data_IF_436183804065
#
_entry.id   IF_436183804065
#
_cell.length_a   1.000
_cell.length_b   1.000
_cell.length_c   1.000
_cell.angle_alpha   90.00
_cell.angle_beta   90.00
_cell.angle_gamma   90.00
#
_symmetry.space_group_name_H-M   'P 1'
#
loop_
_entity.id
_entity.type
_entity.pdbx_description
1 polymer ?
#
# COMPACT_ATOMS: atom_id res chain seq x y z
N UNK A 1 14.94 -15.45 19.21
CA UNK A 1 14.88 -14.36 20.31
C UNK A 1 14.61 -13.18 19.29
N UNK A 2 13.13 -12.81 19.38
CA UNK A 2 12.48 -11.38 19.25
C UNK A 2 13.63 -10.43 20.08
N UNK A 3 14.19 -9.93 19.44
CA UNK A 3 15.25 -8.52 19.94
C UNK A 3 14.17 -7.31 20.45
N UNK A 4 13.88 -6.60 21.31
CA UNK A 4 12.74 -6.30 22.13
C UNK A 4 13.24 -4.59 21.69
N UNK A 5 13.58 -4.48 20.32
CA UNK A 5 14.15 -3.25 19.86
C UNK A 5 12.75 -2.35 18.81
N UNK A 6 12.43 -0.96 19.30
CA UNK A 6 11.09 -0.39 18.71
C UNK A 6 12.08 0.43 17.86
N UNK A 7 11.43 0.52 16.51
CA UNK A 7 11.75 0.99 15.24
C UNK A 7 11.14 2.64 15.52
N UNK A 8 11.78 3.55 15.36
CA UNK A 8 11.81 4.91 15.17
C UNK A 8 11.75 5.44 13.59
N UNK A 9 10.43 5.87 13.23
CA UNK A 9 9.80 5.88 11.69
C UNK A 9 10.12 7.49 11.87
N UNK A 10 11.44 7.94 10.55
CA UNK A 10 11.52 9.24 10.42
C UNK A 10 10.82 9.68 9.30
N UNK A 11 10.15 11.17 9.10
CA UNK A 11 9.31 11.60 7.66
C UNK A 11 9.98 11.93 6.73
N UNK A 12 10.84 10.97 6.14
CA UNK A 12 11.65 12.16 5.15
C UNK A 12 11.46 11.11 3.58
N UNK A 13 10.15 10.89 3.48
CA UNK A 13 9.82 10.49 2.13
C UNK A 13 8.82 11.75 1.74
N UNK A 14 7.98 11.44 0.85
CA UNK A 14 7.33 12.13 -0.02
C UNK A 14 5.55 12.15 0.91
N UNK A 15 5.20 11.28 1.19
CA UNK A 15 3.99 11.03 1.33
C UNK A 15 3.65 10.27 2.85
N UNK A 16 5.17 9.56 3.42
CA UNK A 16 5.17 9.38 4.92
C UNK A 16 3.85 8.61 5.21
N UNK A 17 2.87 7.67 4.68
CA UNK A 17 2.33 7.08 5.00
C UNK A 17 1.90 6.40 6.36
N UNK A 18 3.21 5.85 6.54
CA UNK A 18 3.48 4.92 7.65
C UNK A 18 3.69 5.99 8.99
N UNK A 19 4.25 6.81 8.63
CA UNK A 19 4.61 7.93 9.56
C UNK A 19 2.95 8.73 10.15
N UNK A 20 2.22 8.68 8.98
CA UNK A 20 0.78 9.56 9.56
C UNK A 20 -0.10 8.53 10.47
N UNK A 21 -0.06 6.91 9.81
CA UNK A 21 -0.50 5.54 11.01
C UNK A 21 -0.33 6.07 12.09
N UNK A 22 1.34 6.21 12.19
CA UNK A 22 1.60 6.50 14.04
C UNK A 22 1.44 7.60 14.53
N UNK A 23 0.86 8.03 13.60
CA UNK A 23 0.68 9.85 14.58
C UNK A 23 2.06 10.92 14.76
N UNK A 24 3.08 10.19 14.15
CA UNK A 24 4.21 10.82 14.09
C UNK A 24 3.90 12.31 13.43
N UNK A 25 4.89 13.54 13.85
CA UNK A 25 4.74 14.74 13.28
C UNK A 25 5.35 14.86 11.92
N UNK A 26 5.09 15.37 10.76
CA UNK A 26 5.54 15.55 9.22
C UNK A 26 6.76 16.46 9.26
N UNK A 27 7.10 17.14 9.94
CA UNK A 27 8.39 18.00 9.96
C UNK A 27 9.36 16.64 10.76
N UNK A 28 10.73 16.75 10.38
CA UNK A 28 11.95 16.22 10.80
C UNK A 28 12.19 16.41 12.09
N UNK A 29 11.93 17.90 12.71
CA UNK A 29 12.84 18.50 13.66
C UNK A 29 11.76 17.92 14.22
N UNK A 30 10.34 18.24 14.44
CA UNK A 30 9.28 18.05 15.13
C UNK A 30 9.15 16.46 15.56
N UNK A 31 9.44 15.76 14.34
CA UNK A 31 9.53 14.25 14.94
C UNK A 31 10.46 13.75 15.83
N UNK A 32 11.76 14.28 15.56
CA UNK A 32 12.83 13.63 16.16
C UNK A 32 12.37 13.88 17.67
N UNK A 33 11.90 15.41 18.07
CA UNK A 33 11.71 15.98 19.23
C UNK A 33 10.59 15.28 19.64
N UNK A 34 9.58 14.77 19.42
CA UNK A 34 8.58 13.44 19.76
C UNK A 34 8.81 12.27 20.34
N UNK A 35 10.04 12.20 20.29
CA UNK A 35 10.79 10.84 20.50
C UNK A 35 11.69 10.66 21.45
N UNK A 36 11.72 11.91 22.41
CA UNK A 36 12.42 12.13 23.37
C UNK A 36 11.30 11.84 24.59
N UNK A 37 9.86 12.52 24.21
CA UNK A 37 9.17 11.48 25.13
C UNK A 37 8.10 10.75 24.33
N UNK A 38 8.67 9.26 23.46
CA UNK A 38 7.94 8.65 23.03
C UNK A 38 7.69 6.97 23.92
N UNK A 39 6.28 6.80 23.37
CA UNK A 39 6.21 5.24 23.97
C UNK A 39 6.40 4.28 22.98
N UNK A 40 6.44 3.14 23.44
CA UNK A 40 6.66 1.90 22.40
C UNK A 40 5.28 1.74 22.47
N UNK A 41 5.12 1.47 21.17
CA UNK A 41 3.72 0.72 20.75
C UNK A 41 4.11 -1.06 19.85
N UNK A 42 3.13 -1.81 20.00
CA UNK A 42 3.16 -2.90 19.09
C UNK A 42 1.83 -2.65 18.11
N UNK A 43 2.57 -2.57 16.82
CA UNK A 43 2.23 -2.67 15.58
C UNK A 43 1.90 -3.73 14.87
N UNK A 44 1.41 -3.62 13.53
CA UNK A 44 1.41 -5.05 12.50
C UNK A 44 2.04 -4.57 12.09
N UNK A 45 2.69 -5.85 11.41
CA UNK A 45 3.47 -5.96 10.07
C UNK A 45 2.92 -7.25 9.52
N UNK A 46 2.92 -7.17 8.05
CA UNK A 46 2.55 -8.15 7.27
C UNK A 46 3.72 -8.57 6.00
N UNK A 47 3.53 -9.48 5.39
CA UNK A 47 4.52 -10.66 5.11
C UNK A 47 3.74 -11.05 3.48
N UNK A 48 4.54 -10.84 2.32
CA UNK A 48 4.31 -11.55 1.18
C UNK A 48 5.60 -12.35 0.73
N UNK A 49 5.24 -13.60 0.84
CA UNK A 49 6.02 -14.32 1.25
C UNK A 49 6.42 -14.52 1.98
N UNK A 50 7.64 -14.18 1.65
CA UNK A 50 8.76 -13.49 3.18
C UNK A 50 8.99 -12.49 3.11
N UNK A 51 8.66 -11.54 2.51
CA UNK A 51 9.14 -10.17 2.19
C UNK A 51 8.32 -9.40 3.04
N UNK A 52 8.69 -9.03 4.23
CA UNK A 52 7.86 -7.82 4.82
C UNK A 52 7.70 -6.76 4.29
N UNK A 53 6.31 -6.01 4.79
CA UNK A 53 5.72 -4.72 4.45
C UNK A 53 4.96 -4.08 5.36
N UNK A 54 5.31 -2.31 5.99
CA UNK A 54 4.67 -1.60 6.73
C UNK A 54 3.16 -1.16 6.43
N UNK A 55 3.49 -0.91 5.23
CA UNK A 55 2.34 -0.02 4.71
C UNK A 55 1.53 -0.68 3.16
N UNK A 56 1.81 -1.24 2.33
CA UNK A 56 1.01 -1.88 1.53
C UNK A 56 1.77 -2.72 0.26
N UNK A 57 1.46 -3.84 0.06
CA UNK A 57 1.96 -4.59 -1.45
C UNK A 57 0.84 -4.23 -2.48
N UNK A 58 1.03 -4.23 -3.66
CA UNK A 58 0.18 -3.85 -4.79
C UNK A 58 0.78 -4.28 -5.93
N UNK A 59 -0.15 -4.94 -7.40
CA UNK A 59 0.12 -5.40 -8.62
C UNK A 59 -0.22 -4.16 -9.51
N UNK A 60 -0.58 -4.98 -10.87
CA UNK A 60 -1.62 -4.18 -11.57
C UNK A 60 -0.67 -2.92 -12.05
N UNK A 61 -2.20 -1.93 -11.69
CA UNK A 61 -2.31 -0.73 -12.46
C UNK A 61 -0.65 0.10 -11.35
N UNK A 62 -0.95 0.02 -10.13
CA UNK A 62 0.08 0.68 -9.20
C UNK A 62 1.67 0.38 -9.55
N UNK A 63 1.66 -1.15 -9.52
CA UNK A 63 3.53 -1.61 -10.13
C UNK A 63 3.75 -0.86 -11.88
N UNK A 64 2.69 -0.94 -12.39
CA UNK A 64 3.08 -0.40 -13.90
C UNK A 64 3.35 1.25 -13.86
N UNK A 65 2.71 1.80 -12.83
CA UNK A 65 2.95 3.18 -12.78
C UNK A 65 4.68 3.57 -12.28
N UNK A 66 4.60 2.95 -11.21
CA UNK A 66 6.33 2.84 -10.40
C UNK A 66 7.02 2.62 -11.39
N UNK A 67 7.13 1.66 -12.15
CA UNK A 67 7.82 1.00 -12.96
C UNK A 67 8.22 2.15 -14.50
N UNK A 68 7.09 2.87 -14.81
CA UNK A 68 7.40 3.31 -15.61
C UNK A 68 7.78 5.24 -15.21
N UNK A 69 7.48 5.62 -13.62
CA UNK A 69 8.21 6.85 -13.39
C UNK A 69 9.67 6.12 -13.03
N UNK A 70 10.00 5.38 -12.50
CA UNK A 70 11.81 4.94 -12.74
C UNK A 70 12.08 5.05 -13.94
N UNK A 71 11.78 4.77 -14.81
CA UNK A 71 12.42 5.03 -16.32
C UNK A 71 12.24 6.41 -16.61
N UNK A 72 11.95 7.23 -15.89
CA UNK A 72 11.91 8.47 -16.53
C UNK A 72 13.07 8.97 -15.16
N UNK A 73 14.14 9.70 -16.11
CA UNK A 73 14.96 10.87 -15.26
C UNK A 73 14.24 11.83 -15.03
N UNK A 74 14.91 12.29 -13.86
CA UNK A 74 14.27 13.83 -13.18
C UNK A 74 15.85 14.47 -11.91
N UNK A 75 15.54 15.59 -12.66
CA UNK A 75 16.75 16.69 -11.79
C UNK A 75 16.17 17.06 -11.01
N UNK A 76 14.68 17.07 -10.28
CA UNK A 76 14.12 18.06 -9.77
C UNK A 76 13.10 17.49 -8.77
N UNK A 77 12.77 18.06 -7.77
CA UNK A 77 11.50 17.70 -7.12
C UNK A 77 10.13 18.04 -8.12
N UNK A 78 10.13 18.61 -8.79
CA UNK A 78 9.22 19.58 -9.90
C UNK A 78 9.19 18.44 -10.92
N UNK A 79 10.50 17.92 -11.39
CA UNK A 79 10.42 16.77 -12.14
C UNK A 79 9.70 15.26 -11.70
N UNK A 80 10.05 15.01 -10.71
CA UNK A 80 9.18 14.28 -10.09
C UNK A 80 7.75 14.25 -10.21
N UNK A 81 7.23 15.47 -10.00
CA UNK A 81 5.98 15.67 -10.30
C UNK A 81 5.08 15.31 -11.48
N UNK A 82 5.90 16.29 -12.11
CA UNK A 82 6.33 15.49 -13.85
C UNK A 82 5.89 14.49 -14.47
N UNK A 83 7.16 13.70 -14.19
CA UNK A 83 7.08 11.99 -14.39
C UNK A 83 5.91 11.52 -14.01
N UNK A 84 5.87 11.79 -12.25
CA UNK A 84 4.75 10.83 -11.72
C UNK A 84 3.00 11.04 -12.75
N UNK A 85 2.56 11.87 -12.83
CA UNK A 85 1.65 12.41 -13.91
C UNK A 85 1.57 12.04 -15.30
N UNK A 86 3.15 12.07 -16.09
CA UNK A 86 3.14 11.03 -17.40
C UNK A 86 3.10 9.44 -17.15
N UNK A 87 3.86 9.17 -16.19
CA UNK A 87 3.48 7.76 -15.82
C UNK A 87 2.35 7.26 -15.69
N UNK A 88 1.04 7.67 -14.87
CA UNK A 88 -0.16 7.81 -14.79
C UNK A 88 -0.85 8.11 -15.71
N UNK A 89 -0.63 8.95 -16.77
CA UNK A 89 -1.15 9.35 -18.11
C UNK A 89 -0.82 7.98 -18.75
N UNK A 90 0.18 7.53 -18.80
CA UNK A 90 0.70 6.56 -19.55
C UNK A 90 0.33 4.80 -19.26
N UNK A 91 0.08 4.81 -18.29
CA UNK A 91 -0.97 3.38 -17.76
C UNK A 91 -2.14 3.53 -17.74
N UNK A 92 -3.15 4.27 -17.47
CA UNK A 92 -4.31 4.90 -18.32
C UNK A 92 -4.65 4.75 -19.51
N UNK A 93 -3.66 5.05 -20.26
CA UNK A 93 -3.60 4.48 -22.00
C UNK A 93 -3.77 3.15 -22.25
N UNK A 94 -3.06 2.78 -21.45
CA UNK A 94 -3.06 1.03 -21.85
C UNK A 94 -2.81 0.55 -20.36
N UNK A 95 -4.07 0.21 -19.55
CA UNK A 95 -4.18 -0.14 -18.20
C UNK A 95 -3.98 -1.74 -18.07
N UNK A 96 -3.18 -2.19 -17.35
CA UNK A 96 -2.70 -3.84 -17.34
C UNK A 96 -4.07 -4.71 -16.98
N UNK A 97 -4.39 -5.91 -17.58
CA UNK A 97 -5.64 -6.92 -17.22
C UNK A 97 -4.70 -7.97 -16.80
N UNK A 98 -5.14 -8.15 -15.24
CA UNK A 98 -4.62 -9.17 -14.62
C UNK A 98 -5.84 -10.51 -14.69
N UNK A 99 -5.77 -11.87 -14.87
CA UNK A 99 -6.57 -12.46 -14.35
C UNK A 99 -6.14 -13.05 -13.04
N UNK A 100 -6.32 -13.46 -12.00
CA UNK A 100 -5.95 -13.39 -10.48
C UNK A 100 -7.52 -14.39 -9.77
N UNK A 101 -6.62 -15.32 -9.48
CA UNK A 101 -7.08 -16.00 -8.27
C UNK A 101 -6.78 -15.83 -6.92
N UNK A 102 -8.16 -15.24 -6.10
CA UNK A 102 -7.75 -14.74 -4.73
C UNK A 102 -8.79 -15.39 -4.34
N UNK A 103 -7.97 -15.55 -3.19
CA UNK A 103 -8.51 -16.72 -1.70
C UNK A 103 -7.93 -15.66 -0.14
N UNK A 104 -9.29 -15.00 0.23
CA UNK A 104 -8.79 -14.86 1.40
C UNK A 104 -10.16 -15.55 2.37
N UNK A 105 -9.13 -15.89 3.54
CA UNK A 105 -9.77 -17.03 4.32
C UNK A 105 -10.17 -18.66 3.40
N UNK A 106 -11.08 -18.67 3.60
CA UNK A 106 -12.18 -19.72 2.81
C UNK A 106 -12.99 -19.17 1.61
N UNK A 107 -12.69 -18.43 1.04
CA UNK A 107 -13.40 -17.86 0.40
C UNK A 107 -12.90 -17.75 -1.17
N UNK A 108 -13.13 -18.25 -2.18
CA UNK A 108 -11.71 -18.26 -3.29
C UNK A 108 -12.96 -17.98 -4.51
N UNK A 109 -12.20 -17.09 -5.26
CA UNK A 109 -12.53 -16.12 -6.34
C UNK A 109 -11.56 -15.81 -7.27
N UNK A 110 -12.30 -16.06 -8.61
CA UNK A 110 -11.23 -15.66 -9.86
C UNK A 110 -12.33 -14.15 -10.33
N UNK A 111 -11.20 -13.41 -10.37
CA UNK A 111 -11.22 -12.03 -10.77
C UNK A 111 -10.25 -11.41 -11.75
N UNK A 112 -10.63 -10.48 -13.00
CA UNK A 112 -10.76 -10.01 -13.58
C UNK A 112 -10.29 -8.31 -13.51
N UNK A 113 -8.73 -7.89 -13.12
CA UNK A 113 -8.62 -7.05 -12.35
C UNK A 113 -7.69 -5.80 -12.84
N UNK A 114 -7.59 -4.59 -12.80
CA UNK A 114 -6.36 -3.57 -13.50
C UNK A 114 -5.58 -3.60 -12.40
N UNK A 115 -5.77 -3.80 -11.13
CA UNK A 115 -4.68 -4.21 -10.06
C UNK A 115 -5.60 -4.20 -8.91
N UNK A 116 -4.80 -4.93 -7.95
CA UNK A 116 -4.86 -5.50 -6.36
C UNK A 116 -3.69 -4.81 -5.21
N UNK A 117 -4.51 -4.15 -4.65
CA UNK A 117 -3.42 -3.37 -3.17
C UNK A 117 -3.98 -4.59 -2.07
N UNK A 118 -3.04 -4.11 -1.28
CA UNK A 118 -3.13 -5.18 -0.23
C UNK A 118 -2.45 -4.61 0.88
N UNK A 119 -2.97 -3.74 1.65
CA UNK A 119 -2.40 -2.97 2.47
C UNK A 119 -2.44 -3.72 4.38
N UNK A 120 -1.31 -3.15 4.95
CA UNK A 120 -1.21 -3.67 6.26
C UNK A 120 -2.17 -2.68 7.20
N UNK A 121 -3.49 -3.29 7.98
CA UNK A 121 -4.79 -3.26 8.26
C UNK A 121 -5.75 -1.82 7.16
N UNK A 122 -6.96 -2.03 7.20
CA UNK A 122 -7.91 -1.37 6.37
C UNK A 122 -7.22 0.06 6.39
N UNK A 123 -7.50 0.80 5.26
CA UNK A 123 -6.84 2.12 5.59
C UNK A 123 -7.93 3.12 5.88
N UNK A 124 -7.82 4.15 6.60
CA UNK A 124 -8.83 4.87 6.82
C UNK A 124 -9.98 5.55 6.24
N UNK A 125 -10.39 6.70 6.90
CA UNK A 125 -11.72 7.08 5.97
C UNK A 125 -10.98 8.64 5.76
N UNK A 126 -9.62 8.83 5.97
CA UNK A 126 -8.93 10.17 5.48
C UNK A 126 -9.07 10.52 3.66
N UNK A 127 -8.27 11.31 2.80
CA UNK A 127 -8.75 11.20 1.80
C UNK A 127 -6.90 10.85 1.26
N UNK A 128 -5.92 10.49 2.34
CA UNK A 128 -4.74 9.36 1.36
C UNK A 128 -4.98 8.02 2.46
N UNK A 129 -4.74 7.14 1.60
CA UNK A 129 -4.60 5.47 2.34
C UNK A 129 -3.25 5.27 2.98
N UNK A 130 -3.92 5.24 3.94
CA UNK A 130 -3.10 4.87 5.19
C UNK A 130 -4.48 4.03 6.12
N UNK A 131 -3.46 3.56 7.51
CA UNK A 131 -4.57 3.22 8.22
C UNK A 131 -4.45 4.05 9.23
N UNK A 132 -5.44 4.13 9.99
CA UNK A 132 -6.02 5.07 11.04
C UNK A 132 -5.69 3.99 12.65
N UNK A 133 -6.01 2.92 12.23
CA UNK A 133 -5.55 1.80 12.89
C UNK A 133 -4.58 0.87 12.67
N UNK A 134 -3.12 1.02 12.96
CA UNK A 134 -1.96 0.19 12.74
C UNK A 134 -2.05 -1.19 13.53
N UNK A 135 -2.90 -1.29 14.18
CA UNK A 135 -2.93 -2.56 15.17
C UNK A 135 -4.40 -3.29 15.06
N UNK A 136 -5.12 -3.35 14.01
CA UNK A 136 -6.05 -3.85 13.79
C UNK A 136 -5.85 -5.17 13.70
N UNK A 137 -5.24 -6.07 13.39
CA UNK A 137 -4.64 -7.29 12.92
C UNK A 137 -5.48 -8.08 12.07
N UNK A 138 -5.76 -7.10 10.92
CA UNK A 138 -6.35 -7.44 9.36
C UNK A 138 -5.61 -6.91 8.29
N UNK A 139 -5.28 -8.09 6.94
CA UNK A 139 -5.21 -7.02 5.69
C UNK A 139 -6.17 -6.49 5.14
N UNK A 140 -6.34 -5.34 4.64
CA UNK A 140 -7.00 -4.68 3.69
C UNK A 140 -6.71 -4.97 2.34
N UNK A 141 -7.72 -5.49 1.63
CA UNK A 141 -7.83 -6.03 0.54
C UNK A 141 -8.51 -5.47 -0.89
N UNK A 142 -7.70 -4.63 -1.60
CA UNK A 142 -8.83 -3.63 -2.63
C UNK A 142 -8.34 -4.17 -4.01
N UNK A 143 -9.82 -4.82 -4.34
CA UNK A 143 -9.55 -5.21 -5.70
C UNK A 143 -10.37 -3.93 -6.62
N UNK A 144 -9.44 -3.38 -7.86
CA UNK A 144 -9.93 -2.64 -8.72
C UNK A 144 -10.20 -3.17 -9.93
N UNK A 145 -11.49 -2.64 -10.59
CA UNK A 145 -11.75 -3.99 -11.64
C UNK A 145 -12.72 -2.98 -12.53
N UNK A 146 -12.56 -1.19 -12.89
CA UNK A 146 -12.71 -0.91 -14.19
C UNK A 146 -12.72 -1.28 -15.15
N UNK A 147 -14.00 -1.45 -16.09
CA UNK A 147 -13.93 -2.22 -17.53
C UNK A 147 -13.63 -1.30 -18.22
N UNK A 148 -14.42 0.06 -17.72
CA UNK A 148 -14.21 1.39 -19.30
C UNK A 148 -12.94 1.81 -18.98
N UNK A 149 -12.67 2.65 -20.10
CA UNK A 149 -11.42 4.35 -19.55
C UNK A 149 -11.97 4.99 -18.09
N UNK A 150 -13.44 5.50 -19.06
CA UNK A 150 -14.51 6.31 -17.88
C UNK A 150 -13.98 5.89 -16.56
N UNK A 151 -14.37 4.59 -16.55
CA UNK A 151 -14.77 4.37 -14.91
C UNK A 151 -13.36 4.17 -14.07
N UNK A 152 -12.11 4.28 -14.84
CA UNK A 152 -11.21 3.98 -14.08
C UNK A 152 -10.67 5.41 -13.82
N UNK A 153 -10.79 6.48 -15.23
CA UNK A 153 -10.77 8.22 -14.77
C UNK A 153 -11.48 8.59 -13.56
N UNK A 154 -12.49 8.37 -13.61
CA UNK A 154 -13.99 8.04 -12.16
C UNK A 154 -13.01 7.74 -11.12
N UNK A 155 -12.65 6.48 -11.04
CA UNK A 155 -11.90 6.16 -9.83
C UNK A 155 -10.47 6.55 -9.46
N UNK A 156 -9.87 7.26 -10.30
CA UNK A 156 -8.91 7.65 -9.97
C UNK A 156 -8.78 9.49 -9.73
N UNK A 157 -10.10 9.96 -10.04
CA UNK A 157 -10.39 11.56 -9.50
C UNK A 157 -11.49 11.09 -7.99
N UNK A 158 -12.18 10.36 -8.12
CA UNK A 158 -12.79 10.10 -6.85
C UNK A 158 -11.44 9.89 -5.41
N UNK A 159 -10.55 9.05 -6.11
CA UNK A 159 -9.16 8.86 -5.41
C UNK A 159 -8.74 10.11 -4.37
N UNK A 160 -8.36 11.25 -5.88
CA UNK A 160 -7.76 12.58 -5.16
C UNK A 160 -9.24 12.94 -4.15
N UNK A 161 -9.88 12.82 -4.38
CA UNK A 161 -10.85 13.28 -3.52
C UNK A 161 -11.02 12.50 -2.18
N UNK A 162 -10.40 11.77 -2.00
CA UNK A 162 -10.62 11.13 -0.68
C UNK A 162 -11.94 10.04 -0.52
N UNK A 163 -12.93 10.06 -1.60
CA UNK A 163 -13.80 9.44 -1.72
C UNK A 163 -13.96 7.97 -2.91
N UNK A 164 -12.77 7.26 -2.77
CA UNK A 164 -12.61 6.17 -3.48
C UNK A 164 -13.23 4.82 -2.93
N UNK A 165 -13.73 4.63 -1.70
CA UNK A 165 -14.23 3.91 -0.91
C UNK A 165 -15.26 3.64 -1.45
N UNK A 166 -16.32 4.65 -2.07
CA UNK A 166 -17.45 4.76 -2.46
C UNK A 166 -17.70 3.78 -3.99
N UNK A 167 -16.60 4.01 -4.42
CA UNK A 167 -16.19 3.53 -5.95
C UNK A 167 -16.61 1.96 -6.43
N UNK A 168 -17.72 2.11 -6.27
CA UNK A 168 -18.56 0.95 -7.49
C UNK A 168 -17.66 0.06 -7.93
N UNK A 169 -16.39 0.26 -7.99
CA UNK A 169 -15.24 -0.34 -8.74
C UNK A 169 -13.91 -0.53 -8.28
N UNK A 170 -14.25 -1.18 -7.14
CA UNK A 170 -13.31 -1.30 -6.32
C UNK A 170 -13.86 -2.32 -5.02
N UNK A 171 -14.13 -3.53 -4.93
CA UNK A 171 -14.38 -4.89 -3.80
C UNK A 171 -13.47 -4.68 -2.82
N UNK A 172 -13.36 -4.35 -1.47
CA UNK A 172 -12.98 -4.18 -0.15
C UNK A 172 -13.13 -5.41 0.57
N UNK A 173 -12.12 -6.02 0.67
CA UNK A 173 -12.22 -7.14 1.38
C UNK A 173 -11.23 -7.32 3.06
N UNK A 174 -11.22 -7.58 3.98
CA UNK A 174 -10.43 -8.07 4.96
C UNK A 174 -10.14 -9.87 5.47
N UNK A 175 -8.90 -9.77 6.02
CA UNK A 175 -8.43 -11.28 6.28
C UNK A 175 -7.56 -11.16 6.85
N UNK A 176 -7.11 -12.12 7.57
CA UNK A 176 -5.50 -12.55 8.57
C UNK A 176 -4.83 -13.01 7.38
N UNK A 177 -4.97 -13.77 6.13
CA UNK A 177 -4.37 -14.08 5.22
C UNK A 177 -5.01 -13.96 3.98
N UNK A 178 -4.29 -13.99 2.92
CA UNK A 178 -4.56 -14.00 1.35
C UNK A 178 -3.60 -14.44 0.26
N UNK A 179 -4.01 -15.39 -0.54
CA UNK A 179 -3.15 -15.97 -1.05
C UNK A 179 -3.43 -15.74 -2.99
N UNK A 180 -2.78 -14.97 -3.33
CA UNK A 180 -2.85 -14.26 -4.74
C UNK A 180 -1.81 -15.40 -5.81
N UNK A 181 -2.75 -15.89 -6.98
CA UNK A 181 -2.33 -16.66 -7.80
C UNK A 181 -2.42 -16.15 -9.16
N UNK A 182 -1.69 -15.92 -9.91
CA UNK A 182 -1.79 -15.23 -11.34
C UNK A 182 -1.96 -16.15 -11.92
N UNK A 183 -2.92 -16.32 -13.57
CA UNK A 183 -3.27 -17.24 -14.37
C UNK A 183 -1.83 -16.45 -15.74
N UNK A 184 -1.07 -16.60 -14.88
CA UNK A 184 0.18 -16.10 -15.75
C UNK A 184 1.54 -16.75 -15.52
N UNK A 185 2.45 -17.33 -16.58
CA UNK A 185 3.80 -18.42 -16.06
C UNK A 185 4.51 -17.43 -15.69
N UNK A 186 4.51 -16.13 -16.09
CA UNK A 186 5.60 -15.05 -15.92
C UNK A 186 5.16 -14.54 -15.01
N UNK A 187 6.43 -14.29 -14.27
CA UNK A 187 6.70 -13.42 -13.19
C UNK A 187 6.35 -11.76 -13.71
N UNK A 188 5.34 -10.72 -12.42
CA UNK A 188 4.79 -10.19 -12.93
C UNK A 188 5.45 -8.72 -11.99
N UNK A 189 5.66 -7.51 -12.28
CA UNK A 189 5.81 -6.55 -11.79
C UNK A 189 4.93 -6.16 -10.70
N UNK A 190 5.30 -5.98 -8.87
CA UNK A 190 4.39 -5.69 -7.88
C UNK A 190 5.35 -4.64 -7.08
N UNK A 191 4.80 -4.01 -6.36
CA UNK A 191 4.88 -3.14 -5.41
C UNK A 191 5.36 -3.13 -4.15
N UNK A 192 6.22 -3.07 -2.88
CA UNK A 192 6.27 -3.39 -1.78
C UNK A 192 6.65 -2.17 -1.02
N UNK A 193 5.24 -1.35 -0.57
CA UNK A 193 5.95 -0.24 0.12
C UNK A 193 6.80 1.22 -0.70
N UNK A 194 6.57 0.79 -1.90
CA UNK A 194 6.44 1.82 -2.85
C UNK A 194 8.07 1.29 -4.24
N UNK A 195 8.53 0.38 -3.52
CA UNK A 195 9.69 -0.38 -4.09
C UNK A 195 9.44 -1.58 -5.29
N UNK A 196 9.75 -1.58 -6.40
CA UNK A 196 9.57 -2.65 -7.73
C UNK A 196 10.18 -3.67 -7.29
N UNK A 197 9.61 -5.18 -6.83
CA UNK A 197 10.10 -6.19 -7.03
C UNK A 197 9.19 -7.23 -7.85
N UNK A 198 9.44 -8.47 -8.08
CA UNK A 198 8.86 -9.47 -9.41
C UNK A 198 8.28 -9.93 -8.09
N UNK A 199 6.89 -10.53 -8.56
CA UNK A 199 6.11 -11.37 -7.84
C UNK A 199 6.21 -12.61 -8.36
N UNK A 200 6.42 -13.68 -7.68
CA UNK A 200 6.38 -15.18 -8.00
C UNK A 200 4.20 -15.33 -8.27
N UNK A 201 4.61 -16.59 -8.78
CA UNK A 201 2.90 -16.79 -9.81
C UNK A 201 2.06 -16.93 -9.00
N UNK A 202 2.16 -17.44 -7.39
CA UNK A 202 1.53 -17.44 -6.50
C UNK A 202 2.38 -16.48 -5.03
N UNK A 203 1.49 -15.83 -4.58
CA UNK A 203 2.08 -15.22 -3.54
C UNK A 203 0.95 -14.85 -2.14
N UNK A 204 1.71 -15.86 -0.94
CA UNK A 204 0.91 -15.36 -0.07
C UNK A 204 1.32 -14.37 0.84
N UNK A 205 -0.04 -13.71 1.41
CA UNK A 205 0.34 -12.40 2.10
C UNK A 205 -0.63 -13.05 3.45
N UNK A 206 0.24 -12.49 4.44
CA UNK A 206 -0.11 -12.35 6.00
C UNK A 206 -0.06 -11.66 7.06
N UNK A 207 -0.42 -11.06 7.85
CA UNK A 207 -0.41 -10.16 8.56
C UNK A 207 -0.20 -10.61 10.28
N UNK A 208 1.01 -9.99 10.49
CA UNK A 208 1.58 -10.74 12.01
C UNK A 208 1.04 -9.21 13.13
N UNK A 209 0.08 -9.51 13.50
CA UNK A 209 -0.54 -8.78 15.13
C UNK A 209 0.89 -8.50 15.77
N UNK A 210 0.98 -7.33 16.12
CA UNK A 210 1.73 -6.98 16.85
C UNK A 210 3.44 -6.92 17.01
N UNK A 211 3.45 -7.50 15.36
CA UNK A 211 4.82 -8.55 15.35
C UNK A 211 5.84 -7.37 15.16
N UNK A 212 5.54 -6.00 15.11
CA UNK A 212 6.61 -5.07 15.15
C UNK A 212 6.56 -3.60 16.17
N UNK A 213 7.45 -3.71 16.67
CA UNK A 213 7.40 -2.41 18.19
C UNK A 213 7.82 -1.34 17.44
N UNK A 214 7.15 -0.47 17.41
CA UNK A 214 7.57 0.96 17.11
C UNK A 214 7.53 2.27 18.20
N UNK A 215 8.37 3.34 18.29
CA UNK A 215 8.17 4.55 18.74
C UNK A 215 7.03 5.51 18.51
N UNK A 216 6.21 5.85 18.94
CA UNK A 216 5.07 6.79 18.89
C UNK A 216 4.85 7.52 19.95
N UNK A 217 4.36 9.11 19.08
CA UNK A 217 4.16 10.40 20.13
C UNK A 217 3.83 10.09 21.64
N UNK A 218 4.23 10.43 22.45
CA UNK A 218 3.78 9.71 24.04
C UNK A 218 2.02 10.90 23.86
N UNK A 219 1.59 10.33 24.69
CA UNK A 219 -0.04 11.06 24.73
C UNK A 219 0.62 12.50 25.93
N UNK A 220 0.02 13.67 25.27
CA UNK A 220 0.65 14.58 26.52
C UNK A 220 -0.74 14.73 27.25
N UNK A 221 -0.19 14.56 28.41
CA UNK A 221 -1.05 14.52 29.68
C UNK A 221 -1.60 15.91 29.34
#
# INVERSE_FOLDING_TARGET
>A
MRRKKALAVLPAGTMNLFARSLGIPLSLEKAVEAFASADVAAVDIATANDRPFIHQFSIGMHAKMVQLREKMEFGSRLGKIGASTRAAWAALRRPPRLSVTLRVGEAEMRVRTTGIGVSNNLFGGGHLPYADNPAGGVLGIYVASPRKRAELLRFFYDMMRGRWRDSQHVDVMQGQTALLKLESPYRRPAVIDGELVRLDPETRLEIHAGGLNVLVPGKKT
#
